data_IF_924527016714
#
_entry.id   IF_924527016714
#
_cell.length_a   1.000
_cell.length_b   1.000
_cell.length_c   1.000
_cell.angle_alpha   90.00
_cell.angle_beta   90.00
_cell.angle_gamma   90.00
#
_symmetry.space_group_name_H-M   'P 1'
#
loop_
_entity.id
_entity.type
_entity.pdbx_description
1 polymer ?
#
# COMPACT_ATOMS: atom_id res chain seq x y z
N UNK A 1 -34.73 0.24 35.94
CA UNK A 1 -35.44 0.23 34.96
C UNK A 1 -36.09 1.91 35.16
N UNK A 2 -36.51 2.39 33.52
CA UNK A 2 -36.44 3.96 34.21
C UNK A 2 -37.45 4.44 33.11
N UNK A 3 -38.41 4.71 34.71
CA UNK A 3 -39.73 5.51 34.33
C UNK A 3 -39.64 6.54 33.49
N UNK A 4 -41.27 7.08 32.46
CA UNK A 4 -41.76 7.62 32.00
C UNK A 4 -41.35 8.97 31.90
N UNK A 5 -41.99 9.13 33.72
CA UNK A 5 -41.88 10.28 34.55
C UNK A 5 -40.42 11.12 34.42
N UNK A 6 -39.43 9.87 34.93
CA UNK A 6 -38.02 10.28 34.90
C UNK A 6 -36.96 10.90 33.03
N UNK A 7 -37.70 11.00 32.61
CA UNK A 7 -37.45 11.30 30.84
C UNK A 7 -37.43 13.02 31.06
N UNK A 8 -36.30 13.80 31.20
CA UNK A 8 -36.11 15.16 31.18
C UNK A 8 -35.55 15.60 30.45
N UNK A 9 -35.59 16.74 29.90
CA UNK A 9 -34.83 17.62 28.86
C UNK A 9 -33.45 17.65 28.55
N UNK A 10 -32.47 16.89 28.09
CA UNK A 10 -31.10 16.88 27.88
C UNK A 10 -31.02 15.48 28.95
N UNK A 11 -31.43 14.39 29.04
CA UNK A 11 -31.32 13.09 29.50
C UNK A 11 -30.36 12.61 28.33
N UNK A 12 -29.44 12.07 28.75
CA UNK A 12 -28.66 10.80 27.74
C UNK A 12 -30.15 9.25 27.90
N UNK A 13 -30.29 8.80 26.71
CA UNK A 13 -31.01 7.44 27.17
C UNK A 13 -30.24 6.29 26.29
N UNK A 14 -30.09 5.44 26.57
CA UNK A 14 -29.67 4.06 25.89
C UNK A 14 -31.10 3.28 25.69
N UNK A 15 -31.62 2.33 24.71
CA UNK A 15 -32.16 1.56 24.14
C UNK A 15 -33.73 2.46 23.52
N UNK A 16 -33.37 3.80 23.04
CA UNK A 16 -34.24 4.09 21.95
C UNK A 16 -34.06 3.86 20.78
N UNK A 17 -32.62 3.98 20.47
CA UNK A 17 -32.06 3.50 18.90
C UNK A 17 -31.12 2.28 19.19
N UNK A 18 -30.91 0.92 18.27
CA UNK A 18 -30.14 -0.26 18.41
C UNK A 18 -28.46 0.38 18.79
N UNK A 19 -27.92 -0.04 19.62
CA UNK A 19 -26.57 0.33 20.10
C UNK A 19 -26.23 1.55 20.19
N UNK A 20 -27.14 3.12 20.25
CA UNK A 20 -26.82 4.26 20.82
C UNK A 20 -27.48 5.09 21.41
N UNK A 21 -26.82 6.01 22.16
CA UNK A 21 -27.02 6.39 23.50
C UNK A 21 -27.67 7.83 22.73
N UNK A 22 -28.54 7.99 22.80
CA UNK A 22 -29.73 9.47 22.54
C UNK A 22 -29.77 10.58 23.16
N UNK A 23 -29.34 11.74 22.94
CA UNK A 23 -30.05 12.86 23.60
C UNK A 23 -31.31 14.09 23.53
N UNK A 24 -32.01 13.33 24.35
CA UNK A 24 -33.47 14.37 24.58
C UNK A 24 -33.63 15.63 24.44
N UNK A 25 -34.11 15.89 23.62
CA UNK A 25 -34.44 17.63 23.12
C UNK A 25 -35.51 18.05 23.60
N UNK A 26 -36.63 17.34 23.83
CA UNK A 26 -37.63 17.86 24.49
C UNK A 26 -39.18 16.43 24.60
N UNK A 27 -39.66 16.79 25.58
CA UNK A 27 -40.48 15.55 26.25
C UNK A 27 -41.86 15.85 25.85
N UNK A 28 -43.01 15.70 25.41
CA UNK A 28 -44.43 16.10 25.49
C UNK A 28 -45.53 14.74 26.02
N UNK A 29 -45.92 14.95 27.44
CA UNK A 29 -47.12 13.80 27.67
C UNK A 29 -48.31 13.58 27.19
N UNK A 30 -48.31 12.44 26.90
CA UNK A 30 -49.85 12.15 26.35
C UNK A 30 -50.19 11.33 27.56
N UNK A 31 -51.27 11.89 28.18
CA UNK A 31 -51.92 11.17 29.24
C UNK A 31 -51.06 11.05 30.25
N UNK A 32 -51.47 9.58 30.90
CA UNK A 32 -51.05 9.12 32.00
C UNK A 32 -49.85 7.60 31.83
N UNK A 33 -50.32 7.40 30.23
CA UNK A 33 -49.18 6.08 30.17
C UNK A 33 -48.54 6.42 28.75
N UNK A 34 -48.48 7.29 28.18
CA UNK A 34 -47.41 7.60 26.80
C UNK A 34 -46.58 9.18 26.68
N UNK A 35 -45.77 9.04 26.39
CA UNK A 35 -44.66 10.01 26.39
C UNK A 35 -44.20 10.25 24.95
N UNK A 36 -44.13 11.28 24.12
CA UNK A 36 -43.73 11.87 23.18
C UNK A 36 -41.88 12.29 23.32
N UNK A 37 -41.07 11.81 23.10
CA UNK A 37 -39.62 12.14 23.31
C UNK A 37 -39.60 12.42 21.67
N UNK A 38 -38.67 13.79 21.82
CA UNK A 38 -37.89 14.08 20.44
C UNK A 38 -36.15 14.20 20.92
N UNK A 39 -35.58 13.42 20.28
CA UNK A 39 -33.87 12.76 20.51
C UNK A 39 -33.28 13.57 19.67
N UNK A 40 -31.96 13.96 20.22
CA UNK A 40 -30.89 13.53 18.74
C UNK A 40 -30.30 12.53 18.76
N UNK A 41 -29.83 11.61 17.36
CA UNK A 41 -28.97 10.90 17.38
C UNK A 41 -27.35 11.27 17.43
N UNK A 42 -26.86 10.29 17.32
CA UNK A 42 -25.29 10.78 17.52
C UNK A 42 -24.55 11.26 15.70
N UNK A 43 -25.65 11.00 14.76
CA UNK A 43 -25.42 11.80 13.52
C UNK A 43 -25.92 13.09 13.78
N UNK A 44 -26.43 13.76 14.71
CA UNK A 44 -27.01 15.09 14.78
C UNK A 44 -28.37 14.72 14.07
N UNK A 45 -28.89 13.97 13.63
CA UNK A 45 -30.52 14.08 13.31
C UNK A 45 -31.73 14.15 14.15
N UNK A 46 -32.49 15.33 14.13
CA UNK A 46 -33.90 14.85 15.38
C UNK A 46 -35.13 14.19 14.97
N UNK A 47 -35.21 13.25 15.56
CA UNK A 47 -36.34 12.10 15.46
C UNK A 47 -36.83 12.35 17.00
N UNK A 48 -38.49 11.73 16.04
CA UNK A 48 -39.64 11.70 16.92
C UNK A 48 -39.79 10.08 17.54
N UNK A 49 -40.26 9.83 19.09
CA UNK A 49 -40.78 8.38 19.29
C UNK A 49 -41.80 8.77 20.19
N UNK A 50 -43.20 8.05 20.09
CA UNK A 50 -43.69 7.54 21.12
C UNK A 50 -43.26 6.63 21.96
N UNK A 51 -43.37 6.70 23.42
CA UNK A 51 -43.05 6.21 24.55
C UNK A 51 -44.02 5.32 25.04
N UNK A 52 -44.70 4.52 25.50
CA UNK A 52 -45.45 3.48 26.51
C UNK A 52 -44.68 2.91 27.27
N UNK A 53 -45.30 3.16 28.76
CA UNK A 53 -44.54 2.11 29.80
C UNK A 53 -44.36 0.76 29.87
N UNK A 54 -44.79 -0.16 28.54
CA UNK A 54 -44.18 -1.34 28.05
C UNK A 54 -42.66 -1.11 27.62
N UNK A 55 -42.67 -0.12 27.18
CA UNK A 55 -41.18 0.19 26.75
C UNK A 55 -39.87 0.67 28.20
N UNK A 56 -40.41 0.94 29.23
CA UNK A 56 -39.87 1.23 30.49
C UNK A 56 -38.62 0.08 30.70
N UNK A 57 -38.91 -1.22 30.56
CA UNK A 57 -38.23 -2.15 30.79
C UNK A 57 -37.11 -2.18 29.51
N UNK A 58 -36.99 -1.44 28.20
CA UNK A 58 -35.81 -1.38 27.77
C UNK A 58 -35.21 0.07 27.52
N UNK A 59 -35.28 0.70 28.40
CA UNK A 59 -34.74 1.98 28.30
C UNK A 59 -33.90 2.38 29.65
N UNK A 60 -32.82 2.99 29.60
CA UNK A 60 -32.16 2.92 30.85
C UNK A 60 -31.38 4.67 30.80
N UNK A 61 -31.03 5.37 31.72
CA UNK A 61 -30.67 6.64 32.15
C UNK A 61 -28.71 6.23 31.42
N UNK A 62 -28.37 6.66 30.46
CA UNK A 62 -27.31 6.85 30.05
C UNK A 62 -26.57 7.71 30.83
N UNK A 63 -25.75 7.96 31.51
CA UNK A 63 -25.01 9.01 32.14
C UNK A 63 -24.04 9.72 31.09
N UNK A 64 -24.44 10.87 30.69
CA UNK A 64 -23.85 11.39 29.74
C UNK A 64 -22.20 11.26 30.30
N UNK A 65 -21.23 9.82 29.81
CA UNK A 65 -20.10 10.07 29.98
C UNK A 65 -19.18 11.20 30.07
N UNK A 66 -18.37 11.61 30.85
CA UNK A 66 -17.27 12.83 30.46
C UNK A 66 -16.34 11.96 29.41
N UNK A 67 -16.19 12.76 28.70
CA UNK A 67 -14.89 11.97 27.40
C UNK A 67 -13.51 12.05 28.24
N UNK A 68 -13.84 11.46 29.39
CA UNK A 68 -12.84 10.65 30.02
C UNK A 68 -13.23 9.70 31.27
N UNK A 69 -14.30 9.21 30.98
CA UNK A 69 -15.20 8.17 32.06
C UNK A 69 -14.60 6.65 31.75
N UNK A 70 -13.98 6.22 32.42
CA UNK A 70 -13.23 4.72 31.57
C UNK A 70 -14.52 3.77 32.24
N UNK A 71 -15.56 3.61 31.76
CA UNK A 71 -16.65 3.51 31.94
C UNK A 71 -17.08 2.43 30.48
N UNK A 72 -16.29 2.18 29.27
CA UNK A 72 -16.25 1.47 28.30
C UNK A 72 -15.89 0.20 28.92
N UNK A 73 -16.84 -0.73 27.96
CA UNK A 73 -16.91 -2.22 28.21
C UNK A 73 -15.55 -2.95 28.37
N UNK A 74 -14.71 -3.06 29.04
CA UNK A 74 -13.17 -3.66 29.05
C UNK A 74 -13.10 -4.67 28.12
N UNK A 75 -13.96 -5.30 27.71
CA UNK A 75 -13.57 -5.78 26.71
C UNK A 75 -13.67 -4.89 24.97
N UNK A 76 -14.09 -4.00 24.66
CA UNK A 76 -13.86 -3.28 23.78
C UNK A 76 -12.43 -2.14 23.91
N UNK A 77 -12.33 -1.31 25.25
CA UNK A 77 -11.47 -1.42 25.25
C UNK A 77 -9.96 -1.80 25.18
N UNK A 78 -9.66 -3.22 25.79
CA UNK A 78 -8.83 -4.26 25.09
C UNK A 78 -8.59 -4.57 23.46
N UNK A 79 -10.01 -4.70 22.82
CA UNK A 79 -9.78 -4.73 21.33
C UNK A 79 -9.03 -3.30 21.25
N UNK A 80 -9.33 -2.16 21.29
CA UNK A 80 -8.84 -0.70 20.87
C UNK A 80 -7.44 -0.57 20.87
N UNK A 81 -7.32 -0.90 22.11
CA UNK A 81 -5.41 -0.27 22.75
C UNK A 81 -5.08 -1.76 22.00
N UNK A 82 -5.41 -2.94 21.83
CA UNK A 82 -4.42 -4.01 20.30
C UNK A 82 -4.56 -3.47 19.77
N UNK A 83 -5.66 -3.42 18.80
CA UNK A 83 -5.34 -2.33 17.40
C UNK A 83 -4.57 -1.18 17.30
N UNK A 84 -4.51 -0.49 18.47
CA UNK A 84 -3.47 0.74 18.71
C UNK A 84 -1.96 -0.25 18.40
N UNK A 85 -1.88 -0.65 19.05
CA UNK A 85 -0.62 -1.54 19.37
C UNK A 85 -0.15 -1.89 17.97
N UNK A 86 -0.67 -2.67 17.40
CA UNK A 86 -0.66 -3.41 16.32
C UNK A 86 -0.31 -2.21 14.75
N UNK A 87 -0.80 -1.00 15.08
CA UNK A 87 -0.95 -0.37 13.80
C UNK A 87 0.68 0.77 14.27
N UNK A 88 0.99 0.81 15.53
CA UNK A 88 1.89 1.37 15.89
C UNK A 88 3.07 0.06 16.19
N UNK A 89 3.12 -0.96 15.92
CA UNK A 89 4.15 -1.95 16.08
C UNK A 89 5.54 -1.26 15.48
N UNK A 90 5.65 -1.13 14.17
CA UNK A 90 6.51 -0.68 13.23
C UNK A 90 7.86 0.17 14.20
N UNK A 91 6.78 1.22 14.87
CA UNK A 91 8.03 2.08 16.00
C UNK A 91 8.43 0.95 16.94
N UNK A 92 8.46 -0.01 17.02
CA UNK A 92 9.21 -1.31 18.20
C UNK A 92 9.69 -2.47 17.90
N UNK A 93 9.30 -2.56 16.28
CA UNK A 93 9.85 -3.53 15.62
C UNK A 93 10.47 -2.92 14.35
N UNK A 94 11.60 -2.47 14.10
CA UNK A 94 11.96 -1.86 12.91
C UNK A 94 12.49 -2.53 11.80
N UNK A 95 12.08 -4.26 11.76
CA UNK A 95 12.14 -5.31 10.74
C UNK A 95 10.73 -6.15 11.07
N UNK A 96 9.91 -5.74 11.19
CA UNK A 96 8.40 -6.66 11.04
C UNK A 96 8.27 -7.23 9.98
N UNK A 97 8.81 -7.37 8.69
CA UNK A 97 8.49 -8.14 7.43
C UNK A 97 9.46 -9.30 7.54
N UNK A 98 10.85 -8.91 8.33
CA UNK A 98 11.56 -10.47 8.89
C UNK A 98 10.52 -11.14 9.32
N UNK A 99 10.30 -10.64 10.85
CA UNK A 99 9.36 -11.49 11.84
C UNK A 99 8.64 -12.32 11.35
N UNK A 100 7.85 -11.42 10.74
CA UNK A 100 6.38 -12.19 10.14
C UNK A 100 6.41 -12.72 8.84
N UNK A 101 7.46 -13.12 8.05
CA UNK A 101 7.46 -13.65 6.91
C UNK A 101 8.11 -15.20 6.68
N UNK A 102 7.65 -15.97 6.08
CA UNK A 102 8.34 -17.19 5.97
C UNK A 102 9.22 -17.96 5.52
N UNK A 103 10.63 -16.93 5.50
CA UNK A 103 11.58 -16.82 4.72
C UNK A 103 13.05 -16.40 6.21
N UNK A 104 14.12 -17.14 5.70
CA UNK A 104 14.96 -16.52 6.41
C UNK A 104 16.27 -15.96 5.54
N UNK A 105 15.81 -14.85 5.46
CA UNK A 105 16.57 -13.94 4.63
C UNK A 105 17.94 -13.35 5.38
N UNK A 106 19.19 -13.58 4.05
CA UNK A 106 20.33 -13.32 4.46
C UNK A 106 20.89 -11.94 4.79
N UNK A 107 21.69 -11.62 5.41
CA UNK A 107 22.79 -10.40 5.95
C UNK A 107 22.63 -9.33 5.10
N UNK A 108 22.80 -9.57 3.66
CA UNK A 108 23.20 -8.81 2.89
C UNK A 108 21.73 -8.87 2.35
N UNK A 109 20.54 -9.41 2.26
CA UNK A 109 19.04 -8.86 1.80
C UNK A 109 18.90 -7.88 2.79
N UNK A 110 18.77 -7.98 4.02
CA UNK A 110 18.38 -7.39 5.51
C UNK A 110 19.34 -5.96 5.01
N UNK A 111 20.53 -6.05 5.16
CA UNK A 111 21.27 -4.23 4.16
C UNK A 111 20.44 -3.94 3.33
N UNK A 112 20.33 -4.80 1.96
CA UNK A 112 19.77 -4.08 0.95
C UNK A 112 18.66 -3.42 1.19
N UNK A 113 17.46 -3.89 2.16
CA UNK A 113 16.02 -3.77 2.57
C UNK A 113 16.12 -2.56 3.69
N UNK A 114 16.82 -2.48 4.37
CA UNK A 114 16.55 -1.89 5.44
C UNK A 114 17.70 -0.68 5.51
N UNK A 115 18.56 -0.93 5.12
CA UNK A 115 19.95 0.10 5.17
C UNK A 115 19.80 0.86 3.77
N UNK A 116 19.51 0.53 2.67
CA UNK A 116 19.29 0.80 1.42
C UNK A 116 18.35 1.53 0.87
N UNK A 117 16.72 0.50 0.50
CA UNK A 117 15.97 1.05 0.40
C UNK A 117 14.74 1.83 0.91
N UNK A 118 14.67 1.42 2.00
CA UNK A 118 13.51 1.42 2.83
C UNK A 118 13.77 2.81 3.68
N UNK A 119 14.87 3.48 4.06
CA UNK A 119 15.10 4.79 4.39
C UNK A 119 15.00 6.11 2.91
N UNK A 120 14.83 5.50 1.67
CA UNK A 120 14.71 6.48 0.89
C UNK A 120 13.26 6.58 0.72
N UNK A 121 12.73 7.79 0.73
CA UNK A 121 11.13 8.25 0.33
C UNK A 121 11.36 9.21 -0.18
N UNK A 122 10.51 9.12 -1.40
CA UNK A 122 10.20 7.81 -2.25
C UNK A 122 11.27 7.16 -2.77
N UNK A 123 11.36 5.97 -2.67
CA UNK A 123 11.57 5.01 -3.45
C UNK A 123 12.29 5.27 -4.78
N UNK A 124 13.37 5.61 -5.45
CA UNK A 124 13.75 5.44 -7.14
C UNK A 124 14.97 5.41 -6.95
N UNK A 125 14.89 2.99 -7.29
CA UNK A 125 16.01 2.87 -7.22
C UNK A 125 16.23 1.40 -7.76
N UNK A 126 17.16 1.38 -8.20
CA UNK A 126 18.13 -0.68 -8.83
C UNK A 126 18.44 -0.77 -8.23
N UNK A 127 17.77 -2.23 -8.13
CA UNK A 127 18.37 -3.48 -7.46
C UNK A 127 19.32 -3.94 -8.05
N UNK A 128 20.36 -3.62 -8.27
CA UNK A 128 21.16 -4.21 -9.54
C UNK A 128 22.70 -5.91 -9.10
N UNK A 129 21.92 -6.77 -8.01
CA UNK A 129 22.70 -7.55 -7.56
C UNK A 129 22.83 -8.74 -8.44
N UNK A 130 23.97 -9.77 -8.59
CA UNK A 130 23.66 -10.78 -9.09
C UNK A 130 22.95 -11.59 -8.99
N UNK A 131 23.13 -12.68 -10.42
CA UNK A 131 21.69 -14.17 -10.05
C UNK A 131 22.13 -14.39 -9.18
N UNK A 132 21.07 -14.80 -8.28
CA UNK A 132 21.43 -15.87 -6.92
C UNK A 132 21.28 -14.77 -5.95
N UNK A 133 21.28 -13.74 -5.95
CA UNK A 133 21.72 -12.71 -4.24
C UNK A 133 20.55 -13.06 -3.96
N UNK A 134 18.99 -13.14 -4.76
CA UNK A 134 17.38 -13.31 -3.94
C UNK A 134 16.89 -11.91 -4.00
N UNK A 135 17.36 -11.35 -5.29
CA UNK A 135 16.52 -10.34 -5.85
C UNK A 135 14.81 -9.97 -4.98
N UNK A 136 14.20 -10.94 -5.48
CA UNK A 136 12.94 -11.38 -5.27
C UNK A 136 12.78 -11.46 -3.81
N UNK A 137 13.32 -11.73 -3.05
CA UNK A 137 13.61 -12.02 -1.43
C UNK A 137 13.47 -10.56 -1.14
N UNK A 138 14.39 -9.93 -1.38
CA UNK A 138 14.39 -8.35 -1.25
C UNK A 138 12.89 -7.41 -1.32
N UNK A 139 12.84 -8.06 -2.84
CA UNK A 139 11.59 -6.60 -3.13
C UNK A 139 10.35 -7.40 -2.09
N UNK A 140 10.31 -8.99 -2.18
CA UNK A 140 9.14 -9.13 -1.00
C UNK A 140 9.08 -8.70 0.35
N UNK A 141 10.51 -8.71 1.30
CA UNK A 141 10.78 -8.10 2.41
C UNK A 141 9.87 -6.58 2.09
N UNK A 142 10.72 -6.04 1.36
CA UNK A 142 10.39 -4.03 1.32
C UNK A 142 8.96 -4.18 0.77
N UNK A 143 7.80 -5.03 -0.13
CA UNK A 143 6.62 -5.05 -0.40
C UNK A 143 6.08 -5.39 1.07
N UNK A 144 6.44 -6.36 1.25
CA UNK A 144 5.70 -6.32 3.28
C UNK A 144 5.77 -5.39 3.91
N UNK A 145 7.03 -4.89 4.66
CA UNK A 145 7.25 -3.92 5.07
C UNK A 145 6.60 -2.60 4.89
N UNK A 146 6.56 -2.28 3.72
CA UNK A 146 5.81 -0.97 2.69
C UNK A 146 4.35 -0.83 3.21
N UNK A 147 3.04 -2.43 3.04
CA UNK A 147 2.07 -2.73 3.70
C UNK A 147 2.04 -2.51 4.85
N UNK A 148 2.88 -3.44 5.67
CA UNK A 148 2.70 -3.45 7.16
C UNK A 148 2.73 -2.15 7.83
N UNK A 149 3.75 -1.11 7.13
CA UNK A 149 3.80 0.31 7.91
C UNK A 149 2.76 0.93 7.60
N UNK A 150 1.51 0.85 6.74
CA UNK A 150 0.69 1.85 6.22
C UNK A 150 0.92 2.46 4.99
N UNK A 151 2.15 2.56 4.60
CA UNK A 151 2.85 3.32 3.46
C UNK A 151 2.64 3.24 2.31
N UNK A 152 2.37 1.98 1.75
CA UNK A 152 1.77 1.46 0.74
C UNK A 152 0.42 0.38 1.04
N UNK A 153 -0.53 0.91 -0.46
CA UNK A 153 -1.71 -0.22 -0.47
C UNK A 153 -1.81 -1.26 -1.77
N UNK A 154 -1.17 -0.02 -2.75
CA UNK A 154 -1.29 -0.54 -4.00
C UNK A 154 0.31 -0.94 -4.39
N UNK A 155 0.40 -2.07 -5.00
CA UNK A 155 1.70 -2.97 -5.57
C UNK A 155 1.29 -3.44 -6.92
N UNK A 156 2.39 -2.82 -7.68
CA UNK A 156 1.90 -3.53 -9.16
C UNK A 156 3.33 -4.01 -9.66
N UNK A 157 3.91 -5.90 -9.81
CA UNK A 157 4.98 -5.68 -10.09
C UNK A 157 4.56 -6.06 -11.28
N UNK A 158 5.54 -5.62 -12.54
CA UNK A 158 5.88 -5.77 -13.98
C UNK A 158 6.90 -6.93 -14.18
N UNK A 159 6.59 -8.01 -14.55
CA UNK A 159 7.83 -8.56 -14.89
C UNK A 159 7.83 -9.95 -16.28
N UNK A 160 8.94 -10.35 -16.64
CA UNK A 160 8.38 -11.44 -17.96
C UNK A 160 7.29 -12.66 -17.75
N UNK A 161 7.06 -12.77 -18.65
CA UNK A 161 5.80 -13.62 -18.72
C UNK A 161 6.19 -14.50 -18.31
N UNK A 162 7.12 -15.31 -18.16
CA UNK A 162 7.77 -16.41 -17.73
C UNK A 162 7.93 -16.66 -16.11
N UNK A 163 7.76 -15.47 -15.68
CA UNK A 163 8.01 -15.25 -13.99
C UNK A 163 6.77 -14.46 -13.05
N UNK A 164 5.64 -14.70 -13.84
CA UNK A 164 4.79 -14.05 -13.05
C UNK A 164 3.77 -15.09 -11.93
N UNK A 165 3.84 -16.31 -12.84
CA UNK A 165 3.23 -17.19 -12.09
C UNK A 165 4.34 -17.47 -10.84
N UNK A 166 5.76 -17.48 -11.41
CA UNK A 166 6.76 -17.95 -9.75
C UNK A 166 6.76 -16.26 -8.77
N UNK A 167 6.41 -15.26 -9.12
CA UNK A 167 6.25 -14.10 -8.45
C UNK A 167 4.83 -14.09 -7.64
N UNK A 168 4.06 -14.49 -8.12
CA UNK A 168 2.49 -14.67 -7.33
C UNK A 168 2.65 -15.73 -6.09
N UNK A 169 3.49 -16.87 -6.21
CA UNK A 169 3.78 -18.72 -5.85
C UNK A 169 4.37 -17.39 -4.58
N UNK A 170 5.65 -16.98 -4.87
CA UNK A 170 6.73 -16.35 -3.75
C UNK A 170 6.05 -15.62 -3.00
N UNK A 171 5.66 -14.74 -3.29
CA UNK A 171 4.75 -13.79 -2.93
C UNK A 171 3.78 -14.13 -1.57
N UNK A 172 2.95 -15.06 -2.02
CA UNK A 172 1.87 -15.88 -1.11
C UNK A 172 2.70 -16.57 -0.21
N UNK A 173 3.84 -17.66 -1.05
CA UNK A 173 4.40 -18.73 -0.08
C UNK A 173 5.35 -18.25 1.17
N UNK A 174 6.21 -17.05 0.54
CA UNK A 174 7.06 -16.38 1.51
C UNK A 174 6.77 -15.58 2.49
N UNK A 175 5.50 -14.82 1.38
CA UNK A 175 5.27 -13.20 2.45
C UNK A 175 3.39 -13.30 2.64
N UNK A 176 3.14 -14.22 2.60
CA UNK A 176 1.37 -14.04 2.65
C UNK A 176 0.78 -13.00 2.22
N UNK A 177 1.35 -12.63 0.80
CA UNK A 177 0.70 -11.89 -0.16
C UNK A 177 0.03 -12.41 -1.37
N UNK A 178 -1.37 -12.02 -1.23
CA UNK A 178 -2.24 -12.98 -2.59
C UNK A 178 -2.29 -11.70 -4.04
N UNK A 179 -1.45 -12.23 -4.51
CA UNK A 179 -1.54 -11.31 -5.49
C UNK A 179 -2.19 -11.96 -6.76
N UNK A 180 -2.67 -11.09 -7.73
CA UNK A 180 -3.81 -11.27 -8.64
C UNK A 180 -2.65 -11.09 -9.86
N UNK A 181 -3.18 -12.12 -10.45
CA UNK A 181 -2.09 -12.39 -12.08
C UNK A 181 -3.00 -11.43 -13.18
N UNK A 182 -2.79 -10.22 -13.87
CA UNK A 182 -3.16 -9.84 -14.96
C UNK A 182 -3.33 -10.79 -15.63
N UNK A 183 -4.91 -10.51 -16.14
CA UNK A 183 -5.31 -11.18 -17.54
C UNK A 183 -6.35 -10.18 -18.44
N UNK A 184 -6.73 -10.32 -20.03
CA UNK A 184 -7.78 -9.75 -20.51
C UNK A 184 -8.81 -9.82 -19.74
N UNK A 185 -9.26 -10.80 -19.56
CA UNK A 185 -10.61 -10.95 -19.23
C UNK A 185 -11.37 -10.37 -18.02
N UNK A 186 -10.27 -9.70 -17.08
CA UNK A 186 -10.36 -8.68 -16.05
C UNK A 186 -10.90 -7.56 -16.87
N UNK A 187 -10.28 -7.62 -17.91
CA UNK A 187 -10.47 -6.01 -18.56
C UNK A 187 -12.63 -6.10 -18.40
N UNK A 188 -12.94 -7.24 -18.53
CA UNK A 188 -14.08 -6.88 -19.50
C UNK A 188 -14.95 -7.33 -18.06
N UNK A 189 -14.16 -7.85 -17.16
CA UNK A 189 -14.98 -8.06 -16.10
C UNK A 189 -14.95 -6.66 -14.80
N UNK A 190 -14.11 -5.70 -15.45
CA UNK A 190 -14.22 -4.81 -14.37
C UNK A 190 -14.99 -3.87 -14.55
N UNK A 191 -15.78 -3.45 -12.74
CA UNK A 191 -16.59 -3.09 -12.51
C UNK A 191 -16.46 -1.86 -12.45
N UNK A 192 -15.10 -1.27 -12.48
CA UNK A 192 -14.89 0.30 -12.86
C UNK A 192 -14.67 0.62 -14.06
N UNK A 193 -14.97 -0.09 -15.25
CA UNK A 193 -14.51 -0.05 -16.60
C UNK A 193 -12.64 0.00 -16.42
N UNK A 194 -11.79 -0.31 -15.32
CA UNK A 194 -10.44 -0.07 -14.96
C UNK A 194 -9.80 -1.17 -14.47
N UNK A 195 -9.71 -2.24 -14.50
CA UNK A 195 -9.19 -3.29 -13.82
C UNK A 195 -8.09 -3.04 -13.25
N UNK A 196 -7.00 -1.78 -13.70
CA UNK A 196 -6.07 -1.56 -12.69
C UNK A 196 -6.55 -0.35 -11.36
N UNK A 197 -7.86 -0.11 -11.43
CA UNK A 197 -8.03 0.59 -10.10
C UNK A 197 -9.07 -0.14 -9.14
N UNK A 198 -9.54 -1.55 -10.07
CA UNK A 198 -10.15 -2.72 -8.76
C UNK A 198 -9.51 -3.27 -7.90
N UNK A 199 -8.13 -3.14 -8.26
CA UNK A 199 -7.11 -4.57 -7.69
C UNK A 199 -5.86 -3.70 -7.24
N UNK A 200 -5.76 -4.45 -6.06
CA UNK A 200 -4.63 -3.32 -5.33
C UNK A 200 -3.09 -4.24 -5.06
N UNK A 201 -2.97 -5.58 -4.96
CA UNK A 201 -2.14 -6.49 -5.71
C UNK A 201 -1.82 -6.92 -6.58
N UNK A 202 -0.95 -6.23 -7.83
CA UNK A 202 -1.53 -7.09 -9.10
C UNK A 202 0.36 -7.44 -9.33
N UNK A 203 0.05 -8.60 -10.59
CA UNK A 203 1.26 -8.82 -11.23
C UNK A 203 1.18 -8.91 -12.84
N UNK A 204 1.76 -8.47 -13.88
CA UNK A 204 1.70 -8.26 -15.17
C UNK A 204 2.50 -7.99 -16.15
N UNK A 205 2.87 -8.70 -16.91
CA UNK A 205 3.26 -9.32 -18.31
C UNK A 205 3.90 -8.11 -18.70
N UNK A 206 5.14 -7.76 -18.70
CA UNK A 206 5.66 -6.72 -19.34
C UNK A 206 5.69 -6.17 -21.38
N UNK A 207 5.57 -7.55 -21.55
CA UNK A 207 4.86 -7.36 -22.75
C UNK A 207 3.84 -7.35 -23.06
N UNK A 208 2.69 -7.69 -22.15
CA UNK A 208 1.46 -7.31 -22.77
C UNK A 208 1.38 -5.92 -22.23
N UNK A 209 1.74 -5.41 -21.43
CA UNK A 209 1.50 -3.92 -21.14
C UNK A 209 2.47 -2.89 -21.87
N UNK A 210 3.46 -3.34 -22.76
CA UNK A 210 4.32 -2.48 -23.38
C UNK A 210 3.72 -2.78 -25.05
N UNK A 211 2.90 -3.60 -25.38
CA UNK A 211 2.11 -3.32 -26.45
C UNK A 211 0.53 -3.65 -26.68
N UNK A 212 0.25 -3.25 -25.67
CA UNK A 212 -1.51 -3.09 -25.50
C UNK A 212 -1.67 -1.08 -25.39
N UNK A 213 -1.80 -0.42 -26.20
CA UNK A 213 -2.35 1.01 -26.33
C UNK A 213 -2.85 1.36 -25.31
N UNK A 214 -4.45 0.13 -25.12
CA UNK A 214 -5.48 0.27 -24.65
C UNK A 214 -5.53 0.41 -23.33
N UNK A 215 -4.45 -0.70 -23.04
CA UNK A 215 -3.76 -0.75 -21.50
C UNK A 215 -3.15 0.32 -20.59
N UNK A 216 -2.31 0.51 -21.98
CA UNK A 216 -1.63 1.70 -21.34
C UNK A 216 -2.45 3.11 -20.98
N UNK A 217 -3.28 3.25 -22.07
CA UNK A 217 -4.12 4.18 -21.50
C UNK A 217 -5.18 3.96 -19.83
N UNK A 218 -5.35 2.90 -19.68
CA UNK A 218 -5.80 2.49 -18.73
C UNK A 218 -5.36 2.81 -17.60
N UNK A 219 -4.04 2.07 -17.56
CA UNK A 219 -2.33 2.29 -16.73
C UNK A 219 -2.59 3.68 -16.06
N UNK A 220 -2.02 4.53 -17.01
CA UNK A 220 -2.12 6.31 -17.10
C UNK A 220 -3.24 7.05 -16.36
N UNK A 221 -4.16 6.30 -16.01
CA UNK A 221 -5.33 6.75 -15.40
C UNK A 221 -5.29 6.40 -13.94
N UNK A 222 -4.66 5.50 -13.07
CA UNK A 222 -4.42 4.87 -12.16
C UNK A 222 -3.00 5.36 -11.20
N UNK A 223 -2.99 5.29 -10.08
CA UNK A 223 -1.89 5.70 -9.32
C UNK A 223 -1.34 4.37 -8.53
N UNK A 224 -0.44 4.52 -8.54
CA UNK A 224 0.38 2.89 -7.65
C UNK A 224 1.30 3.75 -6.34
N UNK A 225 1.60 3.02 -4.97
CA UNK A 225 2.42 3.29 -4.07
C UNK A 225 3.21 2.74 -4.52
N UNK A 226 3.67 1.67 -5.09
CA UNK A 226 5.19 0.58 -5.72
C UNK A 226 4.62 0.25 -6.80
N UNK A 227 5.49 0.77 -7.82
CA UNK A 227 5.67 -0.45 -8.60
C UNK A 227 6.85 -1.26 -8.61
N UNK A 228 6.82 -2.61 -9.19
CA UNK A 228 8.29 -3.02 -9.10
C UNK A 228 8.76 -3.78 -10.35
N UNK A 229 10.03 -3.37 -11.27
CA UNK A 229 9.75 -4.15 -12.63
C UNK A 229 11.23 -5.16 -13.00
N UNK A 230 10.69 -6.86 -12.46
CA UNK A 230 11.69 -7.37 -12.81
C UNK A 230 12.47 -7.45 -14.39
N UNK A 231 13.82 -7.80 -14.11
CA UNK A 231 14.25 -7.93 -15.71
C UNK A 231 14.07 -6.36 -16.22
N UNK A 232 14.43 -5.26 -15.83
CA UNK A 232 14.44 -3.91 -15.94
C UNK A 232 15.35 -3.75 -16.78
N UNK A 233 16.24 -4.56 -17.54
CA UNK A 233 17.27 -4.16 -18.48
C UNK A 233 16.58 -3.96 -19.90
N UNK A 234 15.51 -5.05 -19.89
CA UNK A 234 14.57 -4.81 -20.96
C UNK A 234 13.46 -3.53 -21.25
N UNK A 235 13.87 -2.73 -20.53
CA UNK A 235 13.49 -1.21 -20.37
C UNK A 235 14.52 -0.65 -21.19
N UNK A 236 14.45 -0.82 -22.37
CA UNK A 236 16.13 -0.19 -23.13
C UNK A 236 15.52 1.02 -24.00
N UNK A 237 16.32 1.83 -23.90
CA UNK A 237 16.55 2.76 -25.13
C UNK A 237 18.14 2.47 -25.90
N UNK A 238 18.36 3.74 -26.82
CA UNK A 238 19.73 3.37 -27.50
C UNK A 238 19.80 4.74 -27.98
N UNK A 239 20.65 5.37 -28.36
CA UNK A 239 21.43 6.91 -29.40
C UNK A 239 21.76 6.16 -30.16
N UNK A 240 20.74 7.17 -31.61
CA UNK A 240 21.05 6.71 -32.95
C UNK A 240 21.67 8.04 -33.19
N UNK A 241 22.70 8.46 -33.75
CA UNK A 241 23.38 9.68 -33.91
C UNK A 241 22.93 10.78 -32.29
N UNK A 242 22.23 11.70 -33.12
CA UNK A 242 21.44 12.71 -31.71
C UNK A 242 20.16 12.24 -31.46
N UNK A 243 19.42 11.66 -31.99
CA UNK A 243 18.08 10.44 -31.79
C UNK A 243 17.89 10.02 -30.71
N UNK A 244 17.07 9.66 -29.53
CA UNK A 244 16.76 8.42 -28.78
C UNK A 244 16.13 7.55 -29.50
N UNK A 245 16.28 6.23 -29.79
CA UNK A 245 15.44 5.29 -29.95
C UNK A 245 14.63 4.44 -29.28
N UNK A 246 13.44 4.91 -28.67
CA UNK A 246 13.00 4.42 -27.22
C UNK A 246 12.13 2.81 -27.69
N UNK A 247 12.21 1.98 -27.34
CA UNK A 247 11.74 1.01 -27.31
C UNK A 247 10.47 1.04 -27.00
N UNK A 248 9.34 -0.26 -27.15
CA UNK A 248 7.97 0.22 -26.29
C UNK A 248 7.83 0.11 -25.01
N UNK A 249 8.89 -1.17 -24.81
CA UNK A 249 9.27 -1.31 -23.67
C UNK A 249 9.77 0.10 -22.77
N UNK A 250 10.53 0.31 -22.81
CA UNK A 250 11.05 1.78 -22.83
C UNK A 250 10.16 3.22 -22.25
N UNK A 251 9.00 3.23 -23.21
CA UNK A 251 7.93 4.23 -22.67
C UNK A 251 6.85 3.65 -22.11
N UNK A 252 6.93 2.31 -21.57
CA UNK A 252 6.28 1.65 -20.89
C UNK A 252 6.68 2.66 -19.26
N UNK A 253 8.37 2.15 -19.27
CA UNK A 253 8.99 2.58 -18.35
C UNK A 253 8.58 3.95 -17.47
N UNK A 254 8.58 4.65 -18.73
CA UNK A 254 8.71 6.41 -18.45
C UNK A 254 7.23 6.06 -17.74
N UNK A 255 6.27 5.61 -18.34
CA UNK A 255 4.84 5.56 -18.03
C UNK A 255 4.37 5.19 -16.59
N UNK A 256 4.89 3.87 -15.98
CA UNK A 256 5.21 3.59 -14.75
C UNK A 256 5.80 3.89 -13.97
N UNK A 257 7.00 4.89 -14.30
CA UNK A 257 7.88 5.76 -13.22
C UNK A 257 6.85 6.81 -13.15
N UNK A 258 6.00 7.47 -13.80
CA UNK A 258 5.13 8.46 -13.49
C UNK A 258 3.92 8.41 -12.61
N UNK A 259 3.50 7.44 -12.58
CA UNK A 259 2.16 7.02 -11.79
C UNK A 259 2.37 6.20 -10.65
N UNK A 260 3.69 6.40 -10.16
CA UNK A 260 4.07 5.54 -9.02
C UNK A 260 4.81 6.55 -8.16
N UNK A 261 4.13 6.48 -7.03
CA UNK A 261 5.67 6.87 -5.78
C UNK A 261 6.55 6.16 -5.90
N UNK A 262 6.50 5.23 -5.50
CA UNK A 262 7.83 3.98 -5.35
C UNK A 262 8.34 3.30 -6.47
N UNK A 263 9.57 3.30 -7.04
CA UNK A 263 9.56 2.65 -7.90
C UNK A 263 11.19 2.00 -7.84
N UNK A 264 11.38 0.84 -7.97
CA UNK A 264 11.88 -0.70 -8.39
C UNK A 264 12.19 -1.28 -9.05
N UNK A 265 13.41 -0.84 -9.67
CA UNK A 265 14.02 -1.43 -11.01
C UNK A 265 14.93 -2.72 -10.50
N UNK A 266 14.10 -3.81 -11.19
CA UNK A 266 15.55 -5.02 -10.42
C UNK A 266 16.02 -5.54 -11.67
N UNK A 267 17.22 -5.85 -11.74
CA UNK A 267 18.52 -6.67 -12.95
C UNK A 267 19.52 -7.13 -12.17
N UNK A 268 19.70 -8.10 -12.84
CA UNK A 268 21.59 -8.38 -13.03
C UNK A 268 22.72 -7.79 -13.85
N UNK A 269 21.93 -7.30 -15.04
CA UNK A 269 23.00 -6.61 -15.67
C UNK A 269 22.40 -4.91 -16.16
N UNK A 270 22.98 -4.12 -15.07
CA UNK A 270 22.29 -2.86 -15.45
C UNK A 270 22.74 -2.17 -16.69
N UNK A 271 23.73 -2.26 -17.74
CA UNK A 271 24.62 -2.46 -18.15
C UNK A 271 24.73 -3.03 -19.25
N UNK A 272 24.67 -2.30 -20.50
CA UNK A 272 24.73 -3.08 -21.53
C UNK A 272 26.45 -3.03 -22.28
N UNK A 273 26.93 -2.42 -21.29
CA UNK A 273 28.83 -1.91 -22.11
C UNK A 273 28.90 -0.55 -22.50
N UNK A 274 27.53 0.31 -22.72
CA UNK A 274 27.53 1.28 -23.64
C UNK A 274 26.89 2.63 -22.14
N UNK A 275 27.60 3.50 -21.59
CA UNK A 275 27.28 4.63 -21.14
C UNK A 275 25.62 5.65 -21.09
N UNK A 276 26.07 5.66 -22.48
CA UNK A 276 24.71 6.22 -23.03
C UNK A 276 23.58 5.40 -22.73
N UNK A 277 23.37 4.15 -22.78
CA UNK A 277 22.39 3.44 -22.81
C UNK A 277 22.00 2.90 -21.45
N UNK A 278 23.39 3.18 -20.63
CA UNK A 278 23.09 3.09 -19.14
C UNK A 278 22.42 4.56 -18.22
N UNK A 279 22.74 5.57 -19.05
CA UNK A 279 22.32 7.03 -18.81
C UNK A 279 20.14 6.93 -18.96
N UNK A 280 20.12 6.19 -20.08
CA UNK A 280 19.26 6.22 -20.69
C UNK A 280 18.23 5.38 -19.66
N UNK A 281 18.91 4.38 -19.10
CA UNK A 281 17.95 3.34 -17.88
C UNK A 281 17.73 4.08 -17.14
N UNK A 282 19.00 4.63 -16.55
CA UNK A 282 18.68 5.45 -15.36
C UNK A 282 17.84 7.09 -15.58
N UNK A 283 17.30 7.39 -16.36
CA UNK A 283 16.68 8.26 -16.84
C UNK A 283 14.87 7.66 -16.55
N UNK A 284 14.72 6.89 -16.26
CA UNK A 284 13.24 6.04 -15.84
C UNK A 284 13.07 6.48 -14.11
N UNK A 285 14.25 6.35 -13.62
CA UNK A 285 14.10 7.21 -11.96
C UNK A 285 14.26 8.10 -12.00
N UNK A 286 15.44 9.24 -12.58
CA UNK A 286 15.62 10.50 -12.50
C UNK A 286 15.67 11.28 -13.79
N UNK A 287 14.86 11.82 -14.49
CA UNK A 287 14.47 12.09 -15.55
C UNK A 287 15.60 13.68 -16.17
N UNK A 288 16.09 14.33 -15.09
CA UNK A 288 17.06 15.57 -14.73
C UNK A 288 17.31 15.35 -14.81
N UNK A 289 18.28 14.50 -13.54
CA UNK A 289 19.74 14.09 -13.35
C UNK A 289 20.39 13.69 -14.60
N UNK A 290 19.39 12.92 -15.25
CA UNK A 290 20.15 12.07 -16.70
C UNK A 290 20.13 12.92 -17.71
N UNK A 291 19.79 13.86 -17.79
CA UNK A 291 19.34 14.21 -19.09
C UNK A 291 20.51 15.03 -19.59
N UNK A 292 20.26 14.14 -21.29
CA UNK A 292 21.13 14.61 -22.45
C UNK A 292 22.25 13.29 -22.99
N UNK A 293 23.00 13.79 -23.63
CA UNK A 293 23.62 12.87 -24.02
C UNK A 293 25.67 12.72 -23.38
N UNK A 294 25.60 11.80 -22.71
CA UNK A 294 27.11 11.26 -22.30
C UNK A 294 27.80 12.35 -23.27
N UNK A 295 28.80 13.12 -22.71
CA UNK A 295 30.01 13.49 -23.11
C UNK A 295 31.35 12.78 -22.38
N UNK A 296 31.90 12.12 -23.40
CA UNK A 296 33.64 11.50 -21.99
C UNK A 296 34.34 12.31 -21.72
N UNK A 297 34.15 12.38 -20.45
CA UNK A 297 35.13 13.39 -19.34
C UNK A 297 34.42 14.18 -18.52
N UNK A 298 33.01 14.59 -18.67
CA UNK A 298 32.48 16.12 -18.58
C UNK A 298 32.01 15.58 -16.81
N UNK A 299 31.03 14.67 -17.06
CA UNK A 299 30.54 14.23 -15.82
C UNK A 299 30.42 12.61 -15.30
N UNK A 300 30.70 12.06 -14.47
CA UNK A 300 30.23 11.02 -13.73
C UNK A 300 29.31 11.08 -13.23
N UNK A 301 28.16 10.89 -13.27
CA UNK A 301 26.92 10.73 -12.59
C UNK A 301 27.28 10.27 -11.39
N UNK A 302 27.60 10.33 -10.20
CA UNK A 302 27.17 9.47 -9.33
C UNK A 302 25.93 8.51 -9.01
N UNK A 303 25.58 7.46 -8.93
CA UNK A 303 24.84 6.65 -8.75
C UNK A 303 24.47 6.02 -7.96
N UNK A 304 25.56 5.92 -6.42
CA UNK A 304 25.19 5.32 -5.66
C UNK A 304 24.26 5.22 -4.78
N UNK A 305 23.08 6.41 -4.60
CA UNK A 305 21.69 6.88 -4.23
C UNK A 305 20.80 6.12 -4.94
N UNK A 306 21.13 5.76 -6.11
CA UNK A 306 19.60 4.98 -6.65
C UNK A 306 20.28 3.95 -7.10
N UNK A 307 21.60 3.41 -6.88
CA UNK A 307 21.73 2.01 -7.10
C UNK A 307 22.62 0.86 -6.30
N UNK A 308 22.12 -0.27 -6.09
CA UNK A 308 22.80 -0.98 -5.34
C UNK A 308 23.33 -1.94 -6.11
N UNK A 309 24.65 -2.55 -6.63
CA UNK A 309 25.24 -3.71 -6.75
C UNK A 309 25.80 -4.63 -5.96
N UNK A 310 25.72 -5.92 -5.74
CA UNK A 310 26.43 -6.19 -4.99
C UNK A 310 26.91 -7.43 -6.08
N UNK A 311 28.02 -8.07 -6.19
CA UNK A 311 28.49 -8.99 -7.08
C UNK A 311 29.23 -10.26 -5.86
N UNK A 312 28.92 -11.39 -6.96
CA UNK A 312 29.00 -13.05 -6.43
C UNK A 312 30.62 -12.85 -5.45
N UNK A 313 31.11 -12.41 -5.43
CA UNK A 313 32.33 -12.67 -5.02
C UNK A 313 32.16 -11.91 -3.52
N UNK A 314 31.70 -10.66 -3.19
CA UNK A 314 31.29 -10.06 -2.33
C UNK A 314 30.32 -10.38 -1.06
N UNK A 315 29.27 -11.45 -1.80
CA UNK A 315 28.26 -11.88 -1.57
C UNK A 315 29.03 -13.29 -0.40
N UNK A 316 29.63 -13.54 -0.82
CA UNK A 316 30.66 -15.00 -0.54
C UNK A 316 31.40 -14.20 1.09
N UNK A 317 31.53 -13.40 0.73
CA UNK A 317 32.60 -12.45 1.79
C UNK A 317 32.12 -12.29 3.13
N UNK A 318 30.50 -11.51 2.93
CA UNK A 318 29.91 -11.29 3.14
C UNK A 318 29.19 -12.18 4.54
N UNK A 319 28.81 -13.47 4.37
CA UNK A 319 27.82 -14.68 4.67
C UNK A 319 29.20 -15.31 5.63
N UNK A 320 31.02 -14.68 5.53
CA UNK A 320 32.09 -15.25 6.25
C UNK A 320 32.35 -16.72 5.70
N UNK A 321 31.66 -17.26 4.23
CA UNK A 321 32.71 -18.46 3.89
C UNK A 321 33.41 -18.31 2.75
#
# INVERSE_FOLDING_TARGET
MLNLNDIKKNAAISGLEPGQVVRIVTTEPIGDNALTVYYKTADGKLLERMLFRTDEANLSLAEAGRPWAFDAPGEEFKLAVEACRINVAHLFDPMMAVHTSNVEPLPHQITAVYESMLPRQPLRYVLADDPGAGKTIMAGLFIRELLMRADAKRVLIVAPGSLVEQWQDEMFEKFGLSFTLFSREQVEQSRSGNPFDDINLLVARVDQLARAEDLQEKLMLTQWDLVVVDEAHKLSASYFGNKINKTKRFMLGETLGSITRHFLLMTATPHNGKEEDFQLFMSLLDADRFYGKFRDGAHKVDVADLMRRMVKEDLLKFDGT
#
